data_IF_921548248755
#
_entry.id   IF_921548248755
#
_cell.length_a   1.000
_cell.length_b   1.000
_cell.length_c   1.000
_cell.angle_alpha   90.00
_cell.angle_beta   90.00
_cell.angle_gamma   90.00
#
_symmetry.space_group_name_H-M   'P 1'
#
loop_
_entity.id
_entity.type
_entity.pdbx_description
1 polymer ?
#
# COMPACT_ATOMS: atom_id res chain seq x y z
N UNK A 1 -30.59 12.07 -5.71
CA UNK A 1 -30.12 11.87 -4.06
C UNK A 1 -29.13 10.54 -4.11
N UNK A 2 -27.85 10.60 -4.19
CA UNK A 2 -27.12 10.00 -3.95
C UNK A 2 -26.95 9.12 -2.97
N UNK A 3 -26.69 7.39 -2.70
CA UNK A 3 -27.11 6.85 -1.60
C UNK A 3 -25.92 7.49 -1.16
N UNK A 4 -26.43 7.42 0.39
CA UNK A 4 -25.11 8.02 1.63
C UNK A 4 -23.83 6.96 1.15
N UNK A 5 -22.94 7.58 0.48
CA UNK A 5 -21.49 6.47 0.61
C UNK A 5 -20.92 6.25 1.65
N UNK A 6 -21.34 5.06 2.61
CA UNK A 6 -20.66 5.00 3.67
C UNK A 6 -19.61 4.99 3.78
N UNK A 7 -18.76 6.15 4.35
CA UNK A 7 -17.66 6.09 4.50
C UNK A 7 -16.49 5.23 4.36
N UNK A 8 -15.60 5.51 3.90
CA UNK A 8 -14.82 4.07 3.96
C UNK A 8 -14.02 3.49 5.37
N UNK A 9 -14.06 4.34 6.46
CA UNK A 9 -13.56 4.56 7.76
C UNK A 9 -14.23 3.91 8.52
N UNK A 10 -16.11 3.56 8.11
CA UNK A 10 -16.74 2.97 8.65
C UNK A 10 -17.18 1.64 8.51
N UNK A 11 -16.37 0.89 7.44
CA UNK A 11 -16.76 -0.17 6.86
C UNK A 11 -16.15 -1.29 7.70
N UNK A 12 -17.24 -2.47 7.97
CA UNK A 12 -16.83 -3.79 8.62
C UNK A 12 -15.17 -4.35 7.91
N UNK A 13 -15.42 -5.26 8.39
CA UNK A 13 -14.27 -6.39 7.88
C UNK A 13 -14.51 -7.29 6.71
N UNK A 14 -16.03 -7.45 6.86
CA UNK A 14 -16.26 -8.06 5.15
C UNK A 14 -16.71 -6.96 4.43
N UNK A 15 -17.52 -5.68 4.53
CA UNK A 15 -17.64 -4.99 3.98
C UNK A 15 -16.52 -4.33 3.12
N UNK A 16 -15.16 -4.44 3.60
CA UNK A 16 -13.81 -4.03 3.09
C UNK A 16 -13.71 -5.29 2.48
N UNK A 17 -13.58 -6.13 2.77
CA UNK A 17 -13.24 -7.42 1.63
C UNK A 17 -13.93 -7.61 0.48
N UNK A 18 -15.21 -7.39 0.96
CA UNK A 18 -16.36 -7.08 -0.38
C UNK A 18 -15.54 -6.36 -1.67
N UNK A 19 -15.66 -4.97 -0.89
CA UNK A 19 -15.20 -4.25 -1.74
C UNK A 19 -13.93 -4.26 -2.49
N UNK A 20 -13.06 -5.10 -1.93
CA UNK A 20 -11.81 -5.00 -2.60
C UNK A 20 -11.94 -6.49 -3.73
N UNK A 21 -13.31 -6.82 -3.75
CA UNK A 21 -13.01 -7.94 -4.91
C UNK A 21 -14.18 -7.40 -5.78
N UNK A 22 -15.01 -5.81 -5.46
CA UNK A 22 -15.87 -5.75 -6.05
C UNK A 22 -15.86 -5.60 -7.18
N UNK A 23 -16.44 -5.24 -8.66
CA UNK A 23 -16.81 -4.71 -10.12
C UNK A 23 -15.77 -5.50 -10.94
N UNK A 24 -15.22 -6.07 -10.83
CA UNK A 24 -13.52 -6.81 -11.45
C UNK A 24 -12.72 -5.51 -11.19
N UNK A 25 -12.26 -4.86 -10.53
CA UNK A 25 -11.62 -4.15 -9.91
C UNK A 25 -10.27 -5.06 -9.48
N UNK A 26 -8.69 -4.40 -9.66
CA UNK A 26 -8.15 -5.22 -9.62
C UNK A 26 -7.49 -4.34 -7.97
N UNK A 27 -6.33 -4.90 -7.52
CA UNK A 27 -5.21 -4.09 -5.97
C UNK A 27 -3.95 -3.80 -7.15
N UNK A 28 -3.59 -2.34 -6.47
CA UNK A 28 -2.30 -2.33 -6.99
C UNK A 28 -1.66 -2.20 -6.22
N UNK A 29 -0.41 -2.86 -6.33
CA UNK A 29 0.19 -3.12 -5.27
C UNK A 29 1.95 -2.01 -5.83
N UNK A 30 2.17 -1.40 -5.06
CA UNK A 30 2.87 -0.08 -4.65
C UNK A 30 3.62 0.00 -3.45
N UNK A 31 3.80 -1.35 -2.90
CA UNK A 31 4.54 -1.69 -1.56
C UNK A 31 5.49 -1.23 -1.57
N UNK A 32 6.62 -1.07 -2.79
CA UNK A 32 8.22 -1.00 -2.54
C UNK A 32 9.20 -0.08 -1.95
N UNK A 33 10.30 -0.47 -1.02
CA UNK A 33 10.48 0.73 -0.25
C UNK A 33 11.14 1.46 -1.19
N UNK A 34 11.73 2.45 -0.74
CA UNK A 34 12.74 3.39 -1.51
C UNK A 34 13.84 3.04 -1.95
N UNK A 35 14.24 2.18 -1.28
CA UNK A 35 15.66 1.18 -2.10
C UNK A 35 15.02 0.61 -3.26
N UNK A 36 13.74 -0.10 -4.01
CA UNK A 36 13.44 -1.13 -4.69
C UNK A 36 13.27 -0.07 -5.22
N UNK A 37 12.31 0.62 -5.10
CA UNK A 37 12.13 2.13 -6.11
C UNK A 37 13.52 2.74 -6.69
N UNK A 38 14.69 2.96 -6.31
CA UNK A 38 15.27 3.33 -6.55
C UNK A 38 15.86 2.29 -7.48
N UNK A 39 16.34 1.16 -7.04
CA UNK A 39 17.03 0.26 -7.98
C UNK A 39 16.46 -0.02 -9.74
N UNK A 40 15.03 0.64 -9.64
CA UNK A 40 14.36 0.12 -10.84
C UNK A 40 14.59 1.46 -11.14
N UNK A 41 14.61 2.37 -10.77
CA UNK A 41 15.12 3.71 -11.81
C UNK A 41 16.60 3.56 -11.92
N UNK A 42 17.82 3.34 -11.28
CA UNK A 42 18.72 2.97 -12.18
C UNK A 42 19.07 1.94 -13.50
N UNK A 43 17.76 1.06 -12.88
CA UNK A 43 17.71 0.26 -14.57
C UNK A 43 17.11 0.76 -15.61
N UNK A 44 15.90 1.95 -15.40
CA UNK A 44 15.25 2.73 -16.09
C UNK A 44 15.89 3.73 -16.73
N UNK A 45 17.18 4.32 -15.90
CA UNK A 45 17.89 5.39 -16.24
C UNK A 45 17.80 6.63 -15.66
N UNK A 46 16.56 6.41 -14.98
CA UNK A 46 16.04 7.78 -14.15
C UNK A 46 16.73 8.14 -12.67
N UNK A 47 17.03 9.37 -13.11
CA UNK A 47 17.79 10.35 -11.02
C UNK A 47 16.93 9.61 -10.28
N UNK A 48 18.12 8.91 -9.33
CA UNK A 48 17.68 8.44 -7.49
C UNK A 48 17.85 9.61 -6.93
N UNK A 49 17.40 10.91 -6.77
CA UNK A 49 17.11 11.38 -6.03
C UNK A 49 16.18 11.36 -5.26
N UNK A 50 16.24 11.86 -4.01
CA UNK A 50 15.24 11.86 -2.70
C UNK A 50 13.63 11.76 -2.86
N UNK A 51 13.54 13.03 -3.86
CA UNK A 51 11.92 13.27 -4.22
C UNK A 51 11.33 12.83 -5.25
N UNK A 52 12.44 11.49 -6.30
CA UNK A 52 11.74 10.48 -7.56
C UNK A 52 11.10 9.55 -6.85
N UNK A 53 11.19 8.75 -5.80
CA UNK A 53 10.10 7.98 -5.20
C UNK A 53 9.32 8.48 -4.82
N UNK A 54 8.78 9.56 -3.85
CA UNK A 54 7.39 10.21 -3.77
C UNK A 54 7.09 10.50 -4.92
N UNK A 55 7.26 11.47 -6.36
CA UNK A 55 7.00 11.96 -7.42
C UNK A 55 6.60 10.68 -8.12
N UNK A 56 7.01 9.20 -8.15
CA UNK A 56 6.71 8.19 -9.04
C UNK A 56 5.62 7.68 -7.62
N UNK A 57 5.19 7.79 -6.99
CA UNK A 57 4.24 7.30 -5.91
C UNK A 57 2.78 8.58 -6.24
N UNK A 58 3.34 9.88 -6.53
CA UNK A 58 1.92 10.44 -6.48
C UNK A 58 1.48 10.36 -7.75
N UNK A 59 2.50 10.01 -8.77
CA UNK A 59 2.32 10.13 -10.41
C UNK A 59 1.04 8.75 -10.36
N UNK A 60 1.61 7.55 -10.07
CA UNK A 60 0.32 6.63 -10.04
C UNK A 60 -1.00 7.04 -9.00
N UNK A 61 -0.66 7.61 -8.14
CA UNK A 61 -2.27 7.99 -7.14
C UNK A 61 -2.89 9.04 -7.49
N UNK A 62 -2.27 9.72 -8.60
CA UNK A 62 -3.34 10.63 -9.21
C UNK A 62 -3.33 10.84 -10.01
N UNK A 63 -3.51 9.48 -11.20
CA UNK A 63 -3.75 8.91 -12.15
C UNK A 63 -5.07 9.17 -12.49
N UNK A 64 -5.73 9.83 -13.63
CA UNK A 64 -7.19 9.92 -14.03
C UNK A 64 -7.90 8.78 -13.85
N UNK A 65 -9.33 8.88 -13.08
CA UNK A 65 -9.79 7.48 -13.19
C UNK A 65 -9.25 6.00 -12.89
N UNK A 66 -8.36 6.14 -12.23
CA UNK A 66 -7.93 5.07 -10.95
C UNK A 66 -8.42 4.05 -10.40
N UNK A 67 -9.68 5.16 -9.90
CA UNK A 67 -10.66 3.86 -9.04
C UNK A 67 -11.65 3.55 -9.87
N UNK A 68 -12.00 3.75 -11.08
CA UNK A 68 -12.78 2.95 -11.90
C UNK A 68 -12.13 1.67 -12.33
N UNK A 69 -10.99 1.42 -12.23
CA UNK A 69 -9.59 -0.38 -12.15
C UNK A 69 -9.34 -0.52 -11.07
N UNK A 70 -9.22 0.47 -9.87
CA UNK A 70 -8.52 0.01 -9.01
C UNK A 70 -9.88 -0.11 -7.52
N UNK A 71 -9.70 -1.09 -6.70
CA UNK A 71 -10.48 -1.07 -5.89
C UNK A 71 -9.36 -0.96 -4.14
N UNK A 72 -8.16 -1.25 -4.33
CA UNK A 72 -7.53 -0.81 -2.97
C UNK A 72 -5.85 -1.04 -3.99
N UNK A 73 -5.02 -0.17 -2.79
CA UNK A 73 -3.56 -0.03 -3.14
C UNK A 73 -2.96 0.01 -1.71
N UNK A 74 -2.02 -1.14 -2.24
CA UNK A 74 -1.05 -2.02 -0.97
C UNK A 74 0.20 -0.49 -0.55
N UNK A 75 0.36 0.28 0.25
CA UNK A 75 1.54 1.19 0.97
C UNK A 75 2.51 0.76 1.43
N UNK A 76 3.45 1.29 1.68
CA UNK A 76 4.94 0.56 2.67
C UNK A 76 4.19 1.88 3.64
N UNK A 77 5.13 1.29 4.58
CA UNK A 77 5.06 2.54 6.00
C UNK A 77 5.62 4.07 5.42
N UNK A 78 6.60 4.04 4.47
CA UNK A 78 7.17 5.74 3.93
C UNK A 78 5.85 6.43 3.46
N UNK A 79 5.47 5.41 2.20
CA UNK A 79 4.55 6.14 1.43
C UNK A 79 2.72 6.32 2.36
N UNK A 80 2.58 5.59 3.11
CA UNK A 80 1.13 6.13 3.51
C UNK A 80 1.43 7.45 4.39
N UNK A 81 2.60 8.20 4.88
CA UNK A 81 2.65 9.14 5.40
C UNK A 81 3.59 10.35 4.67
N UNK A 82 3.17 10.13 3.21
CA UNK A 82 3.49 10.61 2.40
C UNK A 82 2.30 11.52 1.78
N UNK A 83 2.49 12.90 1.37
CA UNK A 83 2.02 13.45 0.63
C UNK A 83 2.18 13.90 -0.86
N UNK A 84 1.10 14.58 -1.63
CA UNK A 84 1.17 14.76 -2.50
C UNK A 84 2.05 16.67 -2.62
N UNK A 85 2.69 16.93 -3.29
CA UNK A 85 3.48 17.93 -3.65
C UNK A 85 2.18 19.84 -3.19
N UNK A 86 0.91 19.26 -3.33
CA UNK A 86 -0.14 20.55 -2.86
C UNK A 86 -0.69 20.21 -1.43
N UNK A 87 0.33 18.92 -0.57
CA UNK A 87 -0.11 18.98 0.98
C UNK A 87 -1.08 17.84 0.95
N UNK A 88 -2.22 17.44 0.13
CA UNK A 88 -2.89 16.20 0.64
C UNK A 88 -2.25 15.14 0.54
N UNK A 89 -2.81 13.93 1.68
CA UNK A 89 -2.11 13.13 2.25
C UNK A 89 -2.54 12.23 1.02
N UNK A 90 -1.81 11.08 0.60
CA UNK A 90 -2.25 10.62 -0.50
C UNK A 90 -3.17 9.37 0.19
N UNK A 91 -3.16 9.18 1.38
CA UNK A 91 -4.49 8.34 1.44
C UNK A 91 -6.17 9.12 1.38
N UNK A 92 -5.84 9.90 1.52
CA UNK A 92 -7.03 11.06 1.47
C UNK A 92 -7.19 11.49 0.28
N UNK A 93 -6.22 11.01 -1.24
CA UNK A 93 -6.36 10.94 -2.23
C UNK A 93 -6.98 9.91 -3.03
N UNK A 94 -6.43 8.45 -2.32
CA UNK A 94 -7.18 6.99 -2.64
C UNK A 94 -8.59 7.12 -2.05
N UNK A 95 -8.97 7.73 -0.66
CA UNK A 95 -10.15 7.72 -0.45
C UNK A 95 -11.41 8.68 -0.85
N UNK A 96 -10.95 9.65 -1.85
CA UNK A 96 -11.61 10.52 -2.79
C UNK A 96 -12.09 9.95 -4.18
N UNK A 97 -10.78 8.99 -4.59
CA UNK A 97 -10.85 8.16 -5.62
C UNK A 97 -11.76 6.86 -5.04
N UNK A 98 -12.24 6.72 -4.34
CA UNK A 98 -12.98 5.59 -3.61
C UNK A 98 -12.05 3.79 -3.89
N UNK A 99 -10.90 4.36 -3.21
CA UNK A 99 -9.88 3.53 -3.22
C UNK A 99 -9.38 2.74 -1.65
N UNK A 100 -9.78 1.93 -1.34
CA UNK A 100 -9.23 1.29 0.02
C UNK A 100 -7.55 1.42 -0.13
N UNK A 101 -7.35 2.50 0.89
CA UNK A 101 -5.63 2.49 1.44
C UNK A 101 -5.63 0.88 1.96
N UNK A 102 -4.39 -0.20 1.62
CA UNK A 102 -3.60 -1.10 2.48
C UNK A 102 -2.25 -0.96 2.88
N UNK A 103 -1.66 -1.75 3.79
CA UNK A 103 -0.80 -1.71 3.91
C UNK A 103 0.11 -2.68 4.07
N UNK A 104 1.47 -3.12 4.31
CA UNK A 104 2.71 -3.71 3.84
C UNK A 104 2.92 -3.72 5.07
N UNK A 105 2.98 -5.08 6.31
CA UNK A 105 3.24 -4.79 7.59
C UNK A 105 4.21 -5.86 7.75
N UNK A 106 5.18 -6.11 6.58
CA UNK A 106 6.51 -7.23 7.23
C UNK A 106 7.75 -6.35 7.02
N UNK A 107 8.75 -6.61 7.85
CA UNK A 107 9.66 -6.30 7.96
C UNK A 107 10.98 -7.31 6.88
N UNK A 108 10.60 -7.85 6.03
CA UNK A 108 11.07 -8.45 5.38
C UNK A 108 11.48 -10.34 5.60
N UNK A 109 12.05 -11.13 4.48
CA UNK A 109 12.10 -12.32 4.63
C UNK A 109 13.40 -12.80 5.15
N UNK A 110 13.81 -13.48 6.59
CA UNK A 110 14.91 -14.00 7.29
C UNK A 110 15.20 -15.02 6.64
N UNK A 111 16.52 -15.64 6.67
CA UNK A 111 16.74 -16.92 6.97
C UNK A 111 16.52 -17.92 8.25
N UNK A 112 15.43 -19.16 7.47
CA UNK A 112 15.25 -19.66 8.75
C UNK A 112 16.01 -20.42 9.36
N UNK A 113 16.14 -20.23 10.57
CA UNK A 113 17.57 -21.22 11.37
C UNK A 113 17.06 -22.27 11.14
N UNK A 114 18.40 -23.50 10.67
CA UNK A 114 18.78 -24.70 10.38
C UNK A 114 17.91 -25.26 9.33
N UNK A 115 17.20 -24.67 8.60
CA UNK A 115 17.07 -24.61 6.58
C UNK A 115 17.59 -23.86 6.16
N UNK A 116 18.60 -24.29 5.28
CA UNK A 116 19.43 -23.63 4.34
C UNK A 116 18.33 -23.39 3.07
N UNK A 117 18.11 -22.34 2.51
CA UNK A 117 16.94 -21.77 1.61
C UNK A 117 16.02 -21.90 1.99
N UNK A 118 15.31 -21.78 2.66
CA UNK A 118 14.02 -21.12 3.57
C UNK A 118 14.16 -19.91 4.48
N UNK A 119 13.52 -19.22 4.07
CA UNK A 119 12.98 -18.21 4.74
C UNK A 119 11.81 -17.58 5.62
N UNK A 120 11.51 -17.27 6.61
CA UNK A 120 10.09 -16.70 7.25
C UNK A 120 10.12 -15.27 7.20
N UNK A 121 9.14 -14.87 7.32
CA UNK A 121 8.78 -13.28 7.07
C UNK A 121 8.39 -12.89 8.38
N UNK A 122 9.16 -12.35 9.20
CA UNK A 122 9.56 -11.28 9.87
C UNK A 122 8.24 -10.34 10.34
N UNK A 123 7.73 -9.99 11.27
CA UNK A 123 6.77 -8.26 11.93
C UNK A 123 5.53 -8.58 13.09
N UNK A 124 5.84 -9.79 13.53
CA UNK A 124 5.04 -10.02 14.58
C UNK A 124 5.22 -9.00 16.00
N UNK A 125 6.36 -8.43 16.12
CA UNK A 125 7.06 -7.87 17.14
C UNK A 125 6.17 -6.28 16.71
N UNK A 126 5.50 -5.66 17.74
CA UNK A 126 4.50 -4.71 18.03
C UNK A 126 4.15 -4.45 16.66
N UNK A 127 3.55 -5.51 16.27
CA UNK A 127 2.61 -5.27 14.90
C UNK A 127 1.40 -4.91 15.20
N UNK A 128 0.23 -5.24 16.45
CA UNK A 128 -0.60 -4.08 17.14
C UNK A 128 -0.79 -2.57 17.39
N UNK A 129 0.20 -2.25 17.40
CA UNK A 129 0.45 -0.85 17.50
C UNK A 129 0.99 -0.50 16.36
N UNK A 130 1.94 -0.90 15.31
CA UNK A 130 1.61 -0.09 13.93
C UNK A 130 0.36 -0.47 12.97
N UNK A 131 -0.35 -1.35 13.27
CA UNK A 131 -1.47 -1.34 12.69
C UNK A 131 -2.42 -0.59 13.37
N UNK A 132 -2.74 0.04 14.65
CA UNK A 132 -3.45 0.99 15.25
C UNK A 132 -3.31 2.25 14.50
N UNK A 133 -1.78 2.62 14.35
CA UNK A 133 -1.51 4.07 13.79
C UNK A 133 -1.09 4.11 12.00
N UNK A 134 -1.67 3.05 11.12
CA UNK A 134 -1.75 2.72 10.32
C UNK A 134 -3.35 3.03 9.85
N UNK A 135 -3.89 2.30 11.03
CA UNK A 135 -5.68 2.30 10.63
C UNK A 135 -5.60 4.22 10.55
N UNK A 136 -4.87 4.76 11.95
CA UNK A 136 -5.50 6.07 11.52
C UNK A 136 -4.93 6.76 10.85
N UNK A 137 -4.21 6.49 10.17
CA UNK A 137 -3.53 7.53 9.10
C UNK A 137 -4.88 6.72 7.56
N UNK A 138 -5.96 5.80 7.59
CA UNK A 138 -6.39 5.19 6.55
C UNK A 138 -6.19 4.14 6.22
N UNK A 139 -5.60 3.31 6.53
CA UNK A 139 -5.28 1.97 6.27
C UNK A 139 -6.56 1.27 6.72
N UNK A 140 -6.77 0.50 5.81
CA UNK A 140 -8.54 -0.25 5.50
C UNK A 140 -7.77 -1.74 5.82
N UNK A 141 -7.04 -2.44 5.39
CA UNK A 141 -6.63 -3.77 5.54
C UNK A 141 -5.04 -4.14 5.07
N UNK A 142 -4.49 -5.16 5.59
CA UNK A 142 -2.72 -5.24 5.50
C UNK A 142 -2.47 -6.30 4.74
N UNK A 143 -1.60 -6.28 4.31
CA UNK A 143 -0.67 -7.44 3.43
C UNK A 143 0.42 -7.68 4.03
N UNK A 144 0.24 -9.36 4.06
CA UNK A 144 1.31 -10.26 4.73
C UNK A 144 2.07 -11.24 3.70
N UNK A 145 3.55 -10.89 2.73
CA UNK A 145 3.56 -11.84 1.85
C UNK A 145 4.16 -13.52 2.56
N UNK A 146 3.63 -14.06 1.59
CA UNK A 146 4.01 -15.17 1.89
C UNK A 146 5.62 -15.75 1.29
N UNK A 147 6.48 -16.27 2.37
CA UNK A 147 7.93 -16.86 2.05
C UNK A 147 7.84 -17.76 0.83
N UNK A 148 8.64 -17.42 0.09
CA UNK A 148 8.77 -18.48 -1.60
C UNK A 148 8.03 -17.99 -2.43
N UNK A 149 7.12 -16.40 -2.46
CA UNK A 149 6.50 -16.31 -3.88
C UNK A 149 7.85 -15.65 -4.18
N UNK A 150 7.67 -15.89 -5.88
CA UNK A 150 8.41 -15.11 -6.26
C UNK A 150 8.75 -13.53 -6.71
N UNK A 151 9.57 -12.97 -7.05
CA UNK A 151 9.27 -11.20 -6.67
C UNK A 151 8.60 -10.46 -8.03
#
# INVERSE_FOLDING_TARGET
>A
MNPERIPLHALSLIDVAQALLAGGKGLLAMDESTTTCNQRFASAGIAQTVEAPRAYRELLLTTSGLGASISGVILDDETIRQRQAGGTPFTRILDEAGILAGIKVDIGAKHLAGHPGEKVTEALDGLRERLNAHRDMGARFAKWPRPGAPP
#
